data_IF_434203085829
#
_entry.id   IF_434203085829
#
_cell.length_a   1.000
_cell.length_b   1.000
_cell.length_c   1.000
_cell.angle_alpha   90.00
_cell.angle_beta   90.00
_cell.angle_gamma   90.00
#
_symmetry.space_group_name_H-M   'P 1'
#
loop_
_entity.id
_entity.type
_entity.pdbx_description
1 polymer ?
#
# COMPACT_ATOMS: atom_id res chain seq x y z
N UNK A 1 -6.16 -1.93 7.21
CA UNK A 1 -4.79 -2.35 5.91
C UNK A 1 -5.81 -3.48 5.03
N UNK A 2 -4.90 -3.87 4.17
CA UNK A 2 -5.69 -5.27 3.27
C UNK A 2 -4.70 -6.50 3.84
N UNK A 3 -3.81 -6.29 4.04
CA UNK A 3 -2.93 -7.23 5.16
C UNK A 3 -1.90 -6.59 6.41
N UNK A 4 -1.90 -7.49 7.48
CA UNK A 4 -0.97 -6.96 8.14
C UNK A 4 0.84 -6.95 8.01
N UNK A 5 0.65 -7.14 6.81
CA UNK A 5 2.41 -6.80 6.03
C UNK A 5 3.68 -8.08 7.36
N UNK A 6 3.08 -8.89 7.34
CA UNK A 6 4.21 -9.60 8.23
C UNK A 6 4.95 -10.22 7.28
N UNK A 7 4.38 -10.90 6.37
CA UNK A 7 5.64 -11.64 5.28
C UNK A 7 4.89 -11.62 3.88
N UNK A 8 5.94 -11.22 2.70
CA UNK A 8 4.99 -11.54 1.13
C UNK A 8 4.46 -12.16 1.01
N UNK A 9 4.05 -13.72 1.18
CA UNK A 9 3.27 -14.59 1.17
C UNK A 9 2.14 -14.49 1.46
N UNK A 10 2.01 -13.86 3.00
CA UNK A 10 0.88 -13.76 3.56
C UNK A 10 -0.05 -12.95 2.75
N UNK A 11 0.65 -11.94 2.25
CA UNK A 11 0.16 -10.28 2.18
C UNK A 11 -0.35 -10.56 0.10
N UNK A 12 0.31 -11.55 -0.50
CA UNK A 12 -0.02 -11.99 -1.77
C UNK A 12 -1.72 -12.75 -1.61
N UNK A 13 -1.42 -13.57 -0.59
CA UNK A 13 -2.46 -14.80 -0.25
C UNK A 13 -3.65 -13.46 0.01
N UNK A 14 -3.50 -13.22 0.85
CA UNK A 14 -4.68 -12.04 1.12
C UNK A 14 -4.98 -11.02 0.09
N UNK A 15 -4.24 -10.60 -0.91
CA UNK A 15 -4.97 -9.92 -1.47
C UNK A 15 -5.70 -10.49 -2.93
N UNK A 16 -4.85 -11.76 -3.07
CA UNK A 16 -5.81 -13.12 -4.03
C UNK A 16 -7.17 -13.34 -3.59
N UNK A 17 -7.12 -13.62 -2.30
CA UNK A 17 -8.66 -13.73 -1.51
C UNK A 17 -9.77 -12.35 -2.15
N UNK A 18 -9.19 -11.05 -1.94
CA UNK A 18 -9.97 -10.12 -2.15
C UNK A 18 -10.35 -9.67 -3.41
N UNK A 19 -9.32 -10.06 -4.34
CA UNK A 19 -9.37 -9.53 -5.73
C UNK A 19 -9.66 -10.73 -6.68
N UNK A 20 -10.48 -10.27 -7.73
CA UNK A 20 -10.91 -11.81 -8.41
C UNK A 20 -9.45 -12.44 -9.70
N UNK A 21 -9.11 -13.50 -10.15
CA UNK A 21 -8.28 -13.38 -10.63
C UNK A 21 -7.73 -13.13 -11.77
N UNK A 22 -9.04 -12.53 -12.52
CA UNK A 22 -8.97 -11.79 -14.09
C UNK A 22 -8.09 -10.38 -13.89
N UNK A 23 -8.05 -9.35 -12.42
CA UNK A 23 -8.06 -8.71 -12.20
C UNK A 23 -6.11 -8.56 -11.72
N UNK A 24 -5.56 -9.53 -11.26
CA UNK A 24 -4.27 -9.83 -10.95
C UNK A 24 -3.24 -9.10 -11.38
N UNK A 25 -2.92 -9.05 -12.43
CA UNK A 25 -1.73 -8.58 -13.40
C UNK A 25 -2.42 -6.65 -13.29
N UNK A 26 -3.47 -6.87 -14.07
CA UNK A 26 -3.52 -5.53 -13.84
C UNK A 26 -3.49 -4.45 -12.71
N UNK A 27 -3.75 -4.92 -10.91
CA UNK A 27 -3.82 -4.72 -9.83
C UNK A 27 -2.88 -4.46 -9.28
N UNK A 28 -1.42 -5.52 -9.82
CA UNK A 28 0.03 -5.71 -10.08
C UNK A 28 0.47 -4.67 -10.18
N UNK A 29 0.33 -4.18 -11.67
CA UNK A 29 1.21 -3.22 -11.98
C UNK A 29 0.74 -1.92 -11.28
N UNK A 30 -0.85 -1.68 -11.27
CA UNK A 30 -1.14 -0.39 -10.38
C UNK A 30 -1.04 0.18 -9.48
N UNK A 31 -0.28 -1.02 -8.45
CA UNK A 31 0.29 -0.72 -7.22
C UNK A 31 1.21 -0.70 -7.06
N UNK A 32 2.69 -1.06 -8.54
CA UNK A 32 3.38 -0.77 -8.24
C UNK A 32 4.20 0.65 -8.73
N UNK A 33 2.94 1.28 -9.89
CA UNK A 33 2.95 2.63 -10.33
C UNK A 33 2.73 3.55 -9.59
N UNK A 34 1.30 2.93 -8.74
CA UNK A 34 0.86 4.10 -7.93
C UNK A 34 2.11 4.05 -6.30
N UNK A 35 2.28 3.23 -5.95
CA UNK A 35 3.97 3.43 -5.04
C UNK A 35 4.78 3.89 -5.51
N UNK A 36 5.52 4.09 -7.28
CA UNK A 36 6.56 4.90 -7.59
C UNK A 36 6.29 6.32 -7.57
N UNK A 37 4.63 6.62 -8.32
CA UNK A 37 4.20 7.93 -8.34
C UNK A 37 3.84 8.77 -7.48
N UNK A 38 3.19 8.21 -6.75
CA UNK A 38 2.34 8.80 -5.84
C UNK A 38 2.43 8.52 -3.89
N UNK A 39 2.98 6.92 -4.11
CA UNK A 39 2.85 6.77 -2.41
C UNK A 39 4.42 6.26 -2.56
N UNK A 40 5.52 6.94 -2.72
CA UNK A 40 7.02 6.74 -2.34
C UNK A 40 7.03 6.41 -0.92
N UNK A 41 7.70 5.36 -0.71
CA UNK A 41 8.26 5.03 0.68
C UNK A 41 9.01 5.90 2.10
N UNK A 42 9.51 6.92 1.03
CA UNK A 42 10.55 8.12 1.94
C UNK A 42 9.88 9.24 1.97
N UNK A 43 8.68 9.67 1.00
CA UNK A 43 8.19 10.99 1.07
C UNK A 43 6.86 10.97 1.19
N UNK A 44 6.13 9.82 1.27
CA UNK A 44 4.38 9.97 1.13
C UNK A 44 4.25 10.47 3.00
N UNK A 45 5.05 9.29 3.60
CA UNK A 45 4.99 9.48 4.80
C UNK A 45 3.83 9.04 5.86
N UNK A 46 3.02 8.42 4.90
CA UNK A 46 1.03 7.99 4.65
C UNK A 46 0.11 9.23 4.96
N UNK A 47 0.78 10.42 4.68
CA UNK A 47 -0.15 11.47 4.57
C UNK A 47 -0.28 12.14 3.17
N UNK A 48 0.35 12.15 2.42
CA UNK A 48 0.79 13.00 1.07
C UNK A 48 -0.54 12.04 -0.13
N UNK A 49 -0.44 10.68 -0.17
CA UNK A 49 -1.30 10.39 -0.89
C UNK A 49 -2.55 9.91 -0.71
N UNK A 50 -3.39 10.10 -1.80
CA UNK A 50 -5.17 9.93 -1.92
C UNK A 50 -5.51 8.69 -1.33
N UNK A 51 -4.93 7.60 -1.41
CA UNK A 51 -5.06 6.02 -0.67
C UNK A 51 -4.70 6.09 0.47
N UNK A 52 -3.43 6.67 0.92
CA UNK A 52 -3.08 7.14 2.42
C UNK A 52 -4.27 7.67 3.24
N UNK A 53 -4.50 8.87 2.88
CA UNK A 53 -5.57 10.10 3.34
C UNK A 53 -6.91 8.97 3.65
N UNK A 54 -7.72 8.76 2.34
CA UNK A 54 -8.81 7.92 2.42
C UNK A 54 -8.40 6.33 3.66
N UNK A 55 -7.56 5.98 3.09
CA UNK A 55 -7.37 4.77 4.74
C UNK A 55 -7.20 4.63 5.87
N UNK A 56 -6.60 6.18 6.44
CA UNK A 56 -6.65 6.25 7.26
C UNK A 56 -6.79 8.06 7.52
N UNK A 57 -7.83 8.40 7.61
CA UNK A 57 -8.39 9.78 7.78
C UNK A 57 -7.74 10.90 8.67
N UNK A 58 -7.72 10.02 10.04
CA UNK A 58 -7.44 10.45 11.73
C UNK A 58 -5.79 11.03 11.41
N UNK A 59 -4.90 10.19 10.53
CA UNK A 59 -3.29 10.39 10.61
C UNK A 59 -3.02 11.66 10.49
N UNK A 60 -2.20 12.48 11.53
CA UNK A 60 -1.87 13.73 11.73
C UNK A 60 -0.29 13.60 11.95
N UNK A 61 0.44 12.49 12.02
CA UNK A 61 1.64 12.42 12.27
C UNK A 61 2.32 11.69 11.45
N UNK A 62 3.60 12.06 10.73
CA UNK A 62 4.25 11.06 9.88
C UNK A 62 4.85 9.79 10.45
N UNK A 63 4.51 9.13 9.41
CA UNK A 63 5.18 7.89 9.69
C UNK A 63 6.53 7.81 9.78
N UNK A 64 7.27 7.26 11.00
CA UNK A 64 8.35 7.00 10.85
C UNK A 64 9.33 5.86 9.88
N UNK A 65 10.28 6.16 9.12
CA UNK A 65 11.11 4.94 8.87
C UNK A 65 11.50 4.83 9.74
N UNK A 66 12.32 3.68 9.52
CA UNK A 66 13.46 3.01 10.33
C UNK A 66 14.28 3.06 9.22
N UNK A 67 15.30 3.56 9.78
CA UNK A 67 16.56 4.17 8.99
C UNK A 67 17.19 2.70 9.28
N UNK A 68 17.83 2.15 8.06
CA UNK A 68 18.61 0.96 7.72
C UNK A 68 19.65 1.23 7.71
#
# INVERSE_FOLDING_TARGET
GLSNGKNVQKTEKDLKNIFPESAWNKLHLQMIYWGREYCQARACYGLECYICESCYPQRKTPIKHKRG
#
